data_IF_685145099289
#
_entry.id   IF_685145099289
#
_cell.length_a   1.000
_cell.length_b   1.000
_cell.length_c   1.000
_cell.angle_alpha   90.00
_cell.angle_beta   90.00
_cell.angle_gamma   90.00
#
_symmetry.space_group_name_H-M   'P 1'
#
loop_
_entity.id
_entity.type
_entity.pdbx_description
1 polymer ?
#
# COMPACT_ATOMS: atom_id res chain seq x y z
N UNK A 1 -1.22 18.19 19.95
CA UNK A 1 -2.06 17.27 18.71
C UNK A 1 -1.28 18.06 17.26
N UNK A 2 -0.07 17.14 16.73
CA UNK A 2 0.18 17.38 15.61
C UNK A 2 -0.49 17.91 14.75
N UNK A 3 -0.46 19.17 14.27
CA UNK A 3 -1.95 19.69 12.83
C UNK A 3 -0.72 19.23 11.65
N UNK A 4 -0.26 17.85 11.33
CA UNK A 4 0.31 17.72 10.44
C UNK A 4 0.07 16.22 9.93
N UNK A 5 0.08 15.71 8.81
CA UNK A 5 -0.20 14.43 8.08
C UNK A 5 1.16 14.02 8.17
N UNK A 6 1.25 12.40 8.54
CA UNK A 6 2.59 11.91 9.50
C UNK A 6 3.17 10.94 7.95
N UNK A 7 2.13 10.51 6.82
CA UNK A 7 2.22 10.25 5.41
C UNK A 7 2.52 11.27 4.56
N UNK A 8 2.36 12.45 4.34
CA UNK A 8 2.94 13.30 3.47
C UNK A 8 3.71 14.35 4.07
N UNK A 9 3.65 15.00 5.62
CA UNK A 9 4.34 15.96 5.65
C UNK A 9 3.50 17.19 5.88
N UNK A 10 2.17 17.24 5.37
CA UNK A 10 1.65 18.75 4.80
C UNK A 10 1.08 18.86 6.58
N UNK A 11 1.40 20.12 6.63
CA UNK A 11 0.82 20.83 7.94
C UNK A 11 0.00 22.17 7.60
N UNK A 12 -1.05 21.73 8.28
CA UNK A 12 -1.98 22.63 7.93
C UNK A 12 -2.92 22.80 9.36
N UNK A 13 -2.85 24.54 9.80
CA UNK A 13 -3.56 24.74 10.73
C UNK A 13 -4.98 24.25 11.28
N UNK A 14 -5.39 24.24 10.13
CA UNK A 14 -7.12 23.59 9.98
C UNK A 14 -7.18 21.86 10.36
N UNK A 15 -6.35 21.23 10.64
CA UNK A 15 -6.34 19.70 10.54
C UNK A 15 -6.54 19.50 12.06
N UNK A 16 -7.94 19.36 12.27
CA UNK A 16 -8.52 18.96 13.06
C UNK A 16 -8.75 17.11 13.04
N UNK A 17 -8.48 16.16 14.10
CA UNK A 17 -8.90 14.64 13.74
C UNK A 17 -9.68 14.33 12.40
N UNK A 18 -10.90 14.98 12.63
CA UNK A 18 -11.53 14.62 11.24
C UNK A 18 -10.78 15.51 9.85
N UNK A 19 -10.73 16.57 10.06
CA UNK A 19 -9.87 16.86 8.98
C UNK A 19 -8.67 15.91 8.12
N UNK A 20 -7.51 15.54 9.53
CA UNK A 20 -7.09 14.22 9.01
C UNK A 20 -7.46 12.77 8.68
N UNK A 21 -8.73 12.37 8.98
CA UNK A 21 -9.28 11.51 8.17
C UNK A 21 -9.69 12.01 6.94
N UNK A 22 -10.26 13.05 6.49
CA UNK A 22 -10.97 13.71 5.16
C UNK A 22 -9.84 13.19 4.29
N UNK A 23 -8.56 14.00 4.47
CA UNK A 23 -6.80 14.15 4.34
C UNK A 23 -6.85 12.69 3.79
N UNK A 24 -6.80 11.50 4.67
CA UNK A 24 -6.08 10.33 4.56
C UNK A 24 -6.64 10.00 3.51
N UNK A 25 -8.19 9.87 3.34
CA UNK A 25 -8.94 9.20 2.42
C UNK A 25 -9.39 10.27 1.23
N UNK A 26 -9.19 11.50 1.09
CA UNK A 26 -9.26 12.02 -0.45
C UNK A 26 -7.94 12.64 -0.98
N UNK A 27 -7.23 13.32 0.24
CA UNK A 27 -6.02 14.48 -0.33
C UNK A 27 -4.67 13.74 -0.20
N UNK A 28 -4.56 12.68 0.53
CA UNK A 28 -3.43 12.60 0.85
C UNK A 28 -2.39 11.97 -0.24
N UNK A 29 -1.48 11.71 -0.71
CA UNK A 29 -0.74 11.76 -2.22
C UNK A 29 -0.61 10.76 -2.28
N UNK A 30 0.26 10.11 -0.94
CA UNK A 30 0.51 9.23 -0.14
C UNK A 30 -0.34 7.54 0.30
N UNK A 31 -1.69 7.94 0.36
CA UNK A 31 -2.46 7.34 0.01
C UNK A 31 -3.28 6.97 -0.74
N UNK A 32 -3.72 5.77 -1.06
CA UNK A 32 -4.93 5.11 -2.14
C UNK A 32 -5.80 4.20 -1.41
N UNK A 33 -7.12 4.80 -1.62
CA UNK A 33 -8.11 4.05 -1.29
C UNK A 33 -8.13 2.25 -2.31
N UNK A 34 -8.29 1.67 -1.74
CA UNK A 34 -8.16 0.45 -3.16
C UNK A 34 -9.53 0.15 -2.96
N UNK A 35 -9.85 -0.09 -4.77
CA UNK A 35 -11.49 -0.56 -5.24
C UNK A 35 -11.94 -2.13 -4.81
N UNK A 36 -11.28 -2.53 -4.07
CA UNK A 36 -11.75 -4.09 -3.77
C UNK A 36 -12.07 -4.21 -2.47
N UNK A 37 -11.49 -3.69 -1.55
CA UNK A 37 -11.76 -3.78 0.00
C UNK A 37 -11.97 -2.65 0.26
N UNK A 38 -12.09 -1.06 0.14
CA UNK A 38 -11.81 0.00 0.59
C UNK A 38 -11.35 1.03 1.20
N UNK A 39 -10.17 0.20 1.76
CA UNK A 39 -9.05 0.05 2.77
C UNK A 39 -8.27 1.11 2.00
N UNK A 40 -7.68 2.09 3.27
CA UNK A 40 -6.89 3.43 2.24
C UNK A 40 -5.67 2.97 3.02
N UNK A 41 -4.47 2.78 2.42
CA UNK A 41 -3.08 2.20 2.13
C UNK A 41 -2.42 2.99 1.41
N UNK A 42 -0.74 3.10 1.88
CA UNK A 42 0.12 3.14 1.61
C UNK A 42 0.29 2.90 -0.18
N UNK A 43 0.33 3.74 -1.03
CA UNK A 43 0.70 3.92 -2.17
C UNK A 43 2.01 3.14 -2.53
N UNK A 44 3.42 3.56 -1.99
CA UNK A 44 4.21 2.42 -1.90
C UNK A 44 4.06 0.66 -2.04
N UNK A 45 2.85 0.45 -0.72
CA UNK A 45 3.02 -0.76 -0.50
C UNK A 45 1.63 -1.35 -1.08
N UNK A 46 1.04 -0.85 -1.65
CA UNK A 46 -0.37 -0.77 -2.47
C UNK A 46 -0.40 -2.43 -3.36
N UNK A 47 0.50 -2.87 -4.17
CA UNK A 47 0.53 -4.34 -4.70
C UNK A 47 0.91 -5.46 -3.68
N UNK A 48 1.86 -5.27 -2.89
CA UNK A 48 1.41 -6.18 -1.54
C UNK A 48 0.23 -6.24 -0.75
N UNK A 49 -0.26 -5.21 -0.51
CA UNK A 49 -1.52 -5.14 -0.16
C UNK A 49 -2.71 -5.80 -1.36
N UNK A 50 -2.64 -6.34 -2.29
CA UNK A 50 -3.38 -6.92 -3.07
C UNK A 50 -2.97 -8.33 -3.04
N UNK A 51 -2.03 -8.84 -3.18
CA UNK A 51 -1.92 -10.56 -2.83
C UNK A 51 -1.72 -10.73 -2.03
N UNK A 52 -1.58 -10.04 -0.98
CA UNK A 52 -1.42 -10.82 0.26
C UNK A 52 -2.84 -10.17 1.44
N UNK A 53 -2.92 -9.01 1.56
CA UNK A 53 -4.03 -8.40 2.38
C UNK A 53 -5.22 -8.40 2.12
N UNK A 54 -5.67 -8.03 1.04
CA UNK A 54 -6.94 -7.74 0.52
C UNK A 54 -8.17 -8.59 0.46
N UNK A 55 -9.11 -8.15 0.70
CA UNK A 55 -10.33 -8.84 0.57
C UNK A 55 -10.46 -9.92 -0.82
N UNK A 56 -10.13 -9.07 -1.43
CA UNK A 56 -10.11 -9.78 -3.37
C UNK A 56 -8.56 -10.42 -3.51
N UNK A 57 -7.46 -11.12 -2.45
CA UNK A 57 -6.14 -11.30 -2.87
C UNK A 57 -6.27 -12.84 -3.95
N UNK A 58 -7.17 -13.02 -3.64
CA UNK A 58 -6.91 -14.55 -4.55
C UNK A 58 -7.53 -14.52 -6.15
N UNK A 59 -7.83 -13.53 -6.36
CA UNK A 59 -7.95 -12.47 -7.83
C UNK A 59 -6.40 -12.12 -8.20
N UNK A 60 -5.35 -11.68 -7.50
CA UNK A 60 -4.46 -10.65 -7.84
C UNK A 60 -3.79 -11.91 -7.99
N UNK A 61 -2.40 -11.80 -9.05
CA UNK A 61 -1.15 -12.10 -9.10
C UNK A 61 0.09 -11.33 -9.42
N UNK A 62 1.06 -10.84 -8.65
CA UNK A 62 2.18 -10.33 -9.11
C UNK A 62 3.15 -10.67 -10.49
N UNK A 63 3.01 -10.19 -11.56
CA UNK A 63 3.43 -10.66 -12.68
C UNK A 63 5.36 -10.72 -12.92
N UNK A 64 5.89 -11.77 -12.17
CA UNK A 64 7.41 -12.15 -12.32
C UNK A 64 8.40 -11.28 -12.85
N UNK A 65 7.86 -10.64 -13.79
CA UNK A 65 8.77 -9.75 -15.16
C UNK A 65 8.69 -8.27 -14.52
N UNK A 66 7.33 -7.67 -15.01
CA UNK A 66 7.17 -6.18 -14.25
C UNK A 66 7.15 -5.95 -13.29
N UNK A 67 6.71 -6.76 -12.29
CA UNK A 67 6.01 -6.44 -10.66
C UNK A 67 5.06 -5.76 -10.46
N UNK A 68 4.04 -5.32 -11.85
CA UNK A 68 2.97 -5.11 -11.65
C UNK A 68 1.83 -6.28 -11.06
N UNK A 69 1.06 -6.16 -10.50
CA UNK A 69 -0.13 -6.83 -9.80
C UNK A 69 -1.04 -6.56 -11.10
N UNK A 70 -1.25 -8.04 -11.72
CA UNK A 70 -2.59 -8.25 -12.68
C UNK A 70 -3.74 -9.10 -11.90
N UNK A 71 -5.05 -9.06 -12.71
CA UNK A 71 -5.82 -10.28 -12.32
C UNK A 71 -5.13 -11.65 -13.03
N UNK A 72 -5.39 -12.48 -11.58
CA UNK A 72 -4.52 -13.92 -12.14
C UNK A 72 -5.02 -14.95 -13.68
N UNK A 73 -5.99 -14.41 -13.53
CA UNK A 73 -6.91 -14.84 -15.08
C UNK A 73 -6.36 -14.37 -16.63
N UNK A 74 -5.83 -12.91 -16.14
CA UNK A 74 -4.97 -12.26 -17.05
C UNK A 74 -3.56 -12.57 -17.43
N UNK A 75 -2.74 -13.51 -16.35
CA UNK A 75 -1.40 -13.20 -16.26
C UNK A 75 -0.87 -13.64 -17.22
N UNK A 76 -1.34 -14.93 -17.81
CA UNK A 76 -0.64 -15.78 -19.16
C UNK A 76 -0.67 -15.04 -19.93
N UNK A 77 -1.75 -14.07 -20.59
CA UNK A 77 -1.54 -13.51 -21.75
C UNK A 77 -0.59 -12.29 -21.15
N UNK A 78 -0.53 -11.80 -20.27
CA UNK A 78 0.18 -10.48 -20.18
C UNK A 78 1.73 -10.82 -20.15
N UNK A 79 2.52 -12.22 -19.77
CA UNK A 79 3.69 -12.66 -19.77
C UNK A 79 3.80 -12.61 -21.26
N UNK A 80 3.22 -13.62 -21.69
CA UNK A 80 3.02 -14.35 -23.19
C UNK A 80 3.39 -13.06 -24.26
N UNK A 81 2.35 -11.87 -24.26
CA UNK A 81 2.25 -10.58 -25.08
C UNK A 81 3.30 -9.81 -24.89
N UNK A 82 3.91 -10.35 -24.24
CA UNK A 82 5.61 -9.24 -23.71
C UNK A 82 5.34 -8.13 -23.64
N UNK A 83 3.87 -7.42 -23.90
CA UNK A 83 3.64 -6.31 -23.35
C UNK A 83 3.60 -5.78 -22.48
N UNK A 84 4.30 -6.03 -21.09
CA UNK A 84 5.67 -5.50 -20.08
C UNK A 84 7.07 -5.51 -20.24
N UNK A 85 7.16 -4.35 -19.37
CA UNK A 85 8.51 -3.99 -19.32
C UNK A 85 8.92 -4.54 -18.20
N UNK A 86 10.31 -5.34 -18.00
CA UNK A 86 10.91 -5.29 -17.00
C UNK A 86 11.10 -3.78 -15.96
N UNK A 87 11.93 -3.79 -14.83
CA UNK A 87 11.94 -2.60 -14.24
C UNK A 87 13.14 -2.27 -14.53
N UNK A 88 13.86 -0.71 -14.94
CA UNK A 88 15.08 -0.47 -14.98
C UNK A 88 15.76 -0.31 -13.97
N UNK A 89 15.86 -1.56 -13.20
CA UNK A 89 16.71 -1.09 -11.38
C UNK A 89 17.02 -3.00 -10.77
N UNK A 90 16.51 -4.02 -11.54
CA UNK A 90 16.87 -5.05 -11.78
C UNK A 90 15.40 -5.55 -10.19
N UNK A 91 15.78 -6.89 -9.81
CA UNK A 91 14.58 -7.86 -8.90
C UNK A 91 14.07 -7.01 -7.67
N UNK A 92 14.96 -6.12 -6.88
CA UNK A 92 14.62 -5.35 -5.66
C UNK A 92 14.32 -4.46 -6.35
N UNK A 93 13.90 -3.57 -7.25
CA UNK A 93 13.49 -2.37 -7.74
C UNK A 93 11.71 -2.13 -7.18
N UNK A 94 11.43 -1.26 -6.77
CA UNK A 94 10.05 -0.35 -6.05
C UNK A 94 9.51 0.47 -7.19
N UNK A 95 8.00 -0.21 -7.81
CA UNK A 95 7.97 0.43 -9.11
C UNK A 95 6.30 0.38 -8.26
N UNK A 96 6.03 2.15 -8.96
CA UNK A 96 5.00 2.59 -8.84
C UNK A 96 3.52 1.81 -9.60
N UNK A 97 2.75 1.69 -8.68
CA UNK A 97 1.40 0.85 -9.20
C UNK A 97 0.54 1.72 -9.46
N UNK A 98 0.29 3.24 -9.74
CA UNK A 98 -0.54 4.24 -10.43
C UNK A 98 -0.04 4.26 -11.90
N UNK A 99 1.66 4.72 -12.33
CA UNK A 99 2.02 4.95 -13.44
C UNK A 99 3.55 3.92 -13.65
N UNK A 100 3.57 2.94 -13.24
CA UNK A 100 4.84 1.67 -13.29
C UNK A 100 6.49 2.22 -13.90
N UNK A 101 6.22 3.42 -13.14
CA UNK A 101 7.59 4.11 -13.17
C UNK A 101 8.19 3.55 -11.95
N UNK A 102 10.15 2.71 -11.90
CA UNK A 102 10.69 2.52 -10.72
C UNK A 102 10.57 3.74 -9.86
N UNK A 103 11.09 3.75 -8.80
CA UNK A 103 11.28 4.45 -7.83
C UNK A 103 11.85 3.97 -7.01
N UNK A 104 12.77 5.03 -6.23
CA UNK A 104 13.58 4.42 -5.14
C UNK A 104 13.18 3.67 -3.91
N UNK A 105 14.20 2.36 -3.78
CA UNK A 105 13.04 1.96 -1.93
C UNK A 105 13.29 2.79 -1.19
N UNK A 106 13.76 3.99 -0.82
CA UNK A 106 13.40 5.21 0.31
C UNK A 106 12.26 5.88 0.67
N UNK A 107 11.63 5.72 0.85
CA UNK A 107 10.63 6.97 2.03
C UNK A 107 10.72 8.32 1.25
N UNK A 108 11.76 9.01 0.98
CA UNK A 108 11.85 10.41 0.38
C UNK A 108 11.84 10.33 -0.86
N UNK A 109 12.14 8.89 -2.04
CA UNK A 109 12.38 8.68 -3.17
C UNK A 109 10.58 8.52 -3.28
N UNK A 110 9.80 8.43 -2.70
CA UNK A 110 8.34 7.66 -2.98
C UNK A 110 7.54 8.70 -3.04
N UNK A 111 7.90 9.72 -1.96
CA UNK A 111 7.81 10.85 -1.46
C UNK A 111 7.70 12.13 -2.75
N UNK A 112 8.70 12.29 -2.75
CA UNK A 112 9.00 13.09 -4.21
C UNK A 112 8.29 12.50 -5.54
N UNK A 113 8.33 11.03 -5.94
CA UNK A 113 7.60 10.61 -6.83
C UNK A 113 6.38 10.69 -7.13
N UNK A 114 5.77 10.75 -5.64
CA UNK A 114 4.24 10.92 -5.40
C UNK A 114 3.55 12.00 -5.34
N UNK A 115 4.37 12.94 -5.16
CA UNK A 115 4.12 14.58 -5.40
C UNK A 115 4.26 15.47 -6.15
N UNK A 116 5.55 15.13 -6.71
CA UNK A 116 5.86 15.80 -7.45
C UNK A 116 6.18 15.20 -9.30
N UNK A 117 6.63 14.05 -9.29
CA UNK A 117 6.45 13.49 -10.19
C UNK A 117 5.58 12.41 -11.49
N UNK A 118 4.47 12.19 -10.13
CA UNK A 118 3.84 10.98 -10.40
C UNK A 118 1.99 11.70 -11.16
N UNK A 119 2.25 11.79 -12.74
CA UNK A 119 1.23 12.44 -13.27
C UNK A 119 0.01 11.83 -12.77
N UNK A 120 -0.05 9.99 -12.81
CA UNK A 120 -1.10 9.23 -12.59
C UNK A 120 -2.06 9.92 -11.17
N UNK A 121 -0.90 10.18 -10.51
CA UNK A 121 -1.51 10.41 -8.71
C UNK A 121 -1.67 11.82 -8.90
N UNK A 122 -1.39 12.98 -9.64
CA UNK A 122 -2.04 14.05 -9.61
C UNK A 122 -3.63 13.80 -10.67
N UNK A 123 -3.71 13.57 -11.22
CA UNK A 123 -4.88 13.02 -11.98
C UNK A 123 -6.02 12.21 -11.15
N UNK A 124 -5.72 11.45 -10.15
CA UNK A 124 -6.12 10.90 -9.43
C UNK A 124 -6.35 11.42 -8.10
N UNK A 125 -5.67 12.37 -7.57
CA UNK A 125 -6.29 13.01 -6.62
C UNK A 125 -7.07 14.19 -7.04
N UNK A 126 -6.99 14.92 -7.88
CA UNK A 126 -7.81 15.77 -9.09
C UNK A 126 -9.34 15.05 -9.01
N UNK A 127 -9.51 13.39 -8.73
CA UNK A 127 -10.66 13.53 -9.69
C UNK A 127 -11.60 12.99 -7.93
N UNK A 128 -10.59 12.46 -6.89
CA UNK A 128 -10.90 12.22 -6.02
C UNK A 128 -11.57 13.63 -4.91
N UNK A 129 -10.89 14.61 -5.16
CA UNK A 129 -11.34 15.79 -4.74
C UNK A 129 -13.05 15.86 -5.04
N UNK A 130 -13.27 15.92 -6.34
CA UNK A 130 -14.29 16.51 -7.08
C UNK A 130 -16.02 15.31 -6.46
N UNK A 131 -15.26 14.29 -5.85
CA UNK A 131 -16.41 12.85 -5.55
C UNK A 131 -16.92 13.48 -4.18
N UNK A 132 -18.08 13.22 -3.50
CA UNK A 132 -18.72 13.42 -2.61
C UNK A 132 -17.85 12.49 -1.10
N UNK A 133 -18.02 13.11 -0.21
CA UNK A 133 -17.05 12.16 1.15
C UNK A 133 -18.19 11.39 1.62
N UNK A 134 -18.35 10.08 1.69
CA UNK A 134 -18.80 9.12 2.60
C UNK A 134 -19.23 9.33 3.66
N UNK A 135 -20.42 8.67 4.31
CA UNK A 135 -20.96 9.21 5.58
C UNK A 135 -20.07 8.74 6.59
N UNK A 136 -20.16 9.05 7.93
CA UNK A 136 -18.70 8.76 8.93
C UNK A 136 -18.83 7.37 9.33
N UNK A 137 -19.45 6.56 9.11
CA UNK A 137 -19.47 5.11 9.06
C UNK A 137 -18.76 4.08 8.27
N UNK A 138 -18.59 4.76 7.31
CA UNK A 138 -18.22 4.17 5.66
C UNK A 138 -16.11 4.56 6.35
N UNK A 139 -16.01 5.79 6.95
CA UNK A 139 -14.33 5.69 7.42
C UNK A 139 -13.97 5.12 8.52
N UNK A 140 -14.82 4.55 9.35
CA UNK A 140 -14.45 4.07 10.38
C UNK A 140 -14.64 2.06 10.23
N UNK A 141 -15.69 1.61 9.63
CA UNK A 141 -15.45 0.53 9.45
C UNK A 141 -13.79 -0.32 8.95
N UNK A 142 -13.10 0.71 7.93
CA UNK A 142 -12.16 0.45 7.25
C UNK A 142 -10.65 0.66 8.75
N UNK A 143 -10.71 0.77 10.05
CA UNK A 143 -9.91 0.99 10.93
C UNK A 143 -9.88 -0.54 11.80
N UNK A 144 -10.60 -1.68 11.25
CA UNK A 144 -11.01 -2.77 12.08
C UNK A 144 -10.07 -3.87 11.28
N UNK A 145 -9.43 -3.89 10.81
CA UNK A 145 -9.30 -5.40 9.85
C UNK A 145 -8.03 -5.01 9.50
N UNK A 146 -6.78 -4.70 10.53
CA UNK A 146 -5.80 -4.86 10.11
C UNK A 146 -4.88 -5.45 10.82
N UNK A 147 -4.54 -6.90 10.85
CA UNK A 147 -4.32 -8.41 11.41
C UNK A 147 -2.57 -7.65 12.26
N UNK A 148 -2.68 -8.02 13.39
CA UNK A 148 -1.00 -8.22 14.16
C UNK A 148 0.09 -8.92 13.21
N UNK A 149 0.91 -8.11 12.91
CA UNK A 149 2.38 -8.66 12.95
C UNK A 149 3.19 -8.26 14.41
N UNK A 150 3.15 -9.37 15.35
CA UNK A 150 4.23 -9.52 16.58
C UNK A 150 5.56 -9.88 16.11
N UNK A 151 6.63 -8.96 16.29
CA UNK A 151 8.06 -9.83 15.80
C UNK A 151 8.14 -11.21 16.54
N UNK A 152 8.68 -12.47 15.90
CA UNK A 152 8.45 -13.31 16.58
C UNK A 152 10.28 -13.20 16.71
N UNK A 153 10.49 -13.41 18.04
CA UNK A 153 12.01 -13.80 18.24
C UNK A 153 12.45 -15.02 18.60
N UNK A 154 13.27 -15.53 17.62
CA UNK A 154 13.59 -17.20 17.70
C UNK A 154 14.79 -17.49 18.84
N UNK A 155 14.84 -17.44 19.93
CA UNK A 155 16.52 -17.93 20.29
C UNK A 155 16.00 -19.26 20.73
N UNK A 156 16.90 -20.20 20.20
CA UNK A 156 17.23 -21.59 20.73
C UNK A 156 18.32 -22.01 22.04
N UNK A 157 17.54 -22.87 22.54
CA UNK A 157 18.36 -23.37 24.26
C UNK A 157 17.90 -25.03 24.34
N UNK A 158 18.46 -25.56 24.02
CA UNK A 158 18.62 -26.82 24.94
C UNK A 158 18.81 -27.59 26.32
N UNK A 159 18.19 -28.07 26.44
CA UNK A 159 18.21 -28.91 28.04
C UNK A 159 17.37 -30.12 28.78
N UNK A 160 17.89 -31.49 27.92
CA UNK A 160 17.49 -32.64 28.92
C UNK A 160 18.02 -32.24 30.38
N UNK A 161 16.79 -32.93 31.58
CA UNK A 161 17.21 -33.32 32.66
C UNK A 161 15.47 -34.00 32.49
N UNK A 162 15.39 -35.06 33.02
CA UNK A 162 15.96 -36.46 33.83
C UNK A 162 15.30 -36.64 34.95
N UNK A 163 14.56 -37.83 35.34
CA UNK A 163 14.20 -38.29 36.45
C UNK A 163 12.96 -38.09 37.00
N UNK A 164 11.94 -38.93 37.35
CA UNK A 164 11.59 -39.20 38.56
C UNK A 164 10.11 -40.48 38.43
N UNK A 165 9.43 -41.35 39.10
CA UNK A 165 10.05 -41.96 40.27
C UNK A 165 9.86 -43.05 40.01
N UNK A 166 10.34 -44.20 41.17
CA UNK A 166 9.45 -45.73 41.73
C UNK A 166 10.37 -45.94 42.56
#
# INVERSE_FOLDING_TARGET
MDRMCIFCGEQNETFTEEMLDLHYWKNCPMLKRCDHCSQVVEVSGFNEHLVTECDAKDKFSQCPRCKDVVLTVDLEEHITDNTCAAPKGGKDASVCPLCRTVVGPEEEAWRSHLMENCKTNKVRLQQQQASKAPSRASLRSNRGRGGKTTPSTRGIGRGRQGTLPR
#
